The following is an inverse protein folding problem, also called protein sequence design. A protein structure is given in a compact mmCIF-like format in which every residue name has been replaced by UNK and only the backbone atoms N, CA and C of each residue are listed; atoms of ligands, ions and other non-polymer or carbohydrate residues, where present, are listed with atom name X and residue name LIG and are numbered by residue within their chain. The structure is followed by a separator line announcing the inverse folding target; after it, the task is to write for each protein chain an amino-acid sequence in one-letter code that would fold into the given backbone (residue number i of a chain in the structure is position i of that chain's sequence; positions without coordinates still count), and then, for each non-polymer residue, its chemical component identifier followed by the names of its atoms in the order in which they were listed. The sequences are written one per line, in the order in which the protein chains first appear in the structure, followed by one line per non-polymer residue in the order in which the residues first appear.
data_IF_048838328985
#
_entry.id   IF_048838328985
#
_cell.length_a   1.000
_cell.length_b   1.000
_cell.length_c   1.000
_cell.angle_alpha   90.00
_cell.angle_beta   90.00
_cell.angle_gamma   90.00
#
_symmetry.space_group_name_H-M   'P 1'
#
loop_
_entity.id
_entity.type
_entity.pdbx_description
1 polymer ?
#
# COMPACT_ATOMS: atom_id res chain seq x y z
N UNK A 1 56.67 20.03 2.51
CA UNK A 1 56.37 20.75 1.54
C UNK A 1 56.15 22.22 1.51
N UNK A 2 57.40 23.22 0.02
CA UNK A 2 57.40 24.08 0.41
C UNK A 2 56.10 25.21 -0.18
N UNK A 3 56.32 26.11 1.36
CA UNK A 3 55.12 26.97 1.11
C UNK A 3 54.79 27.64 0.04
N UNK A 4 55.31 27.24 -0.95
CA UNK A 4 55.00 28.66 -2.21
C UNK A 4 53.98 27.79 -3.13
N UNK A 5 54.26 26.10 -2.92
CA UNK A 5 53.34 24.87 -3.69
C UNK A 5 52.15 25.14 -2.66
N UNK A 6 51.88 25.31 -1.50
CA UNK A 6 50.81 25.53 -0.82
C UNK A 6 50.33 26.79 -1.69
N UNK A 7 50.70 27.78 -1.64
CA UNK A 7 50.25 29.43 -2.03
C UNK A 7 49.66 29.18 -3.66
N UNK A 8 50.33 28.16 -4.38
CA UNK A 8 50.17 28.29 -5.88
C UNK A 8 48.81 27.51 -5.74
N UNK A 9 48.72 26.22 -4.74
CA UNK A 9 47.40 25.50 -4.82
C UNK A 9 46.47 26.24 -4.54
N UNK A 10 46.19 27.20 -3.69
CA UNK A 10 45.19 27.79 -3.02
C UNK A 10 44.43 28.99 -3.90
N UNK A 11 45.67 29.66 -4.45
CA UNK A 11 45.54 30.48 -5.33
C UNK A 11 45.23 30.35 -6.90
N UNK A 12 45.29 29.57 -7.42
CA UNK A 12 44.87 28.86 -8.35
C UNK A 12 44.05 28.06 -8.68
N UNK A 13 43.76 27.12 -7.56
CA UNK A 13 42.81 26.09 -7.44
C UNK A 13 43.42 24.71 -8.53
N UNK A 14 44.63 24.60 -8.64
CA UNK A 14 45.16 23.62 -9.54
C UNK A 14 45.83 22.79 -8.33
N UNK A 15 45.29 21.18 -8.91
CA UNK A 15 46.33 20.24 -7.92
C UNK A 15 48.01 20.06 -8.68
N UNK A 16 48.55 20.57 -8.25
CA UNK A 16 49.89 20.43 -8.52
C UNK A 16 50.59 19.45 -8.27
N UNK A 17 50.20 19.03 -6.85
CA UNK A 17 50.55 17.44 -6.54
C UNK A 17 50.17 16.39 -7.24
N UNK A 18 49.14 16.39 -8.31
CA UNK A 18 48.18 15.45 -9.29
C UNK A 18 47.72 14.49 -8.15
N UNK A 19 47.54 14.63 -7.01
CA UNK A 19 47.14 13.45 -6.05
C UNK A 19 45.04 13.17 -6.36
N UNK A 20 44.87 14.86 -6.81
CA UNK A 20 43.27 14.35 -6.85
C UNK A 20 43.39 14.00 -8.33
N UNK A 21 44.27 13.38 -9.22
CA UNK A 21 44.28 12.72 -10.42
C UNK A 21 44.59 11.55 -10.34
N UNK A 22 45.04 10.79 -8.89
CA UNK A 22 44.86 9.22 -8.67
C UNK A 22 44.07 8.92 -8.60
N UNK A 23 44.21 7.23 -8.75
CA UNK A 23 42.67 6.55 -8.44
C UNK A 23 42.54 6.17 -7.20
N UNK A 24 41.85 5.78 -6.81
CA UNK A 24 41.15 4.90 -5.53
C UNK A 24 40.24 3.81 -5.67
N UNK A 25 40.92 2.26 -5.73
CA UNK A 25 40.15 1.47 -5.45
C UNK A 25 38.72 1.15 -4.20
N UNK A 26 37.83 1.04 -4.38
CA UNK A 26 36.99 0.37 -3.75
C UNK A 26 36.03 -1.15 -3.48
N UNK A 27 36.31 -2.12 -2.52
CA UNK A 27 35.81 -2.49 -2.56
C UNK A 27 34.07 -2.34 -1.55
N UNK A 28 32.86 -2.97 -2.40
CA UNK A 28 32.02 -2.35 -1.81
C UNK A 28 30.70 -3.40 -1.59
N UNK A 29 30.69 -4.40 -0.54
CA UNK A 29 29.79 -5.76 -0.45
C UNK A 29 30.66 -6.54 -1.39
N UNK A 30 32.36 -6.60 -2.22
CA UNK A 30 32.10 -7.64 -2.54
C UNK A 30 32.26 -7.08 -4.54
N UNK A 31 32.27 -6.16 -4.06
CA UNK A 31 32.07 -5.15 -6.02
C UNK A 31 33.33 -4.06 -5.98
N UNK A 32 33.90 -4.33 -6.86
CA UNK A 32 35.16 -3.48 -7.28
C UNK A 32 34.68 -2.46 -8.14
N UNK A 33 34.96 -1.42 -7.66
CA UNK A 33 34.59 0.09 -7.63
C UNK A 33 36.46 0.66 -8.01
N UNK A 34 36.54 1.26 -9.20
CA UNK A 34 37.34 2.20 -9.05
C UNK A 34 36.81 3.78 -9.80
N UNK A 35 37.60 4.66 -9.28
CA UNK A 35 37.48 6.07 -9.34
C UNK A 35 38.04 6.71 -9.36
N UNK A 36 38.38 8.50 -9.17
CA UNK A 36 39.45 9.16 -9.20
C UNK A 36 38.72 9.72 -7.30
N UNK A 37 40.32 10.37 -6.85
CA UNK A 37 40.59 11.13 -5.59
C UNK A 37 39.29 12.16 -5.60
N UNK A 38 39.30 13.12 -6.64
CA UNK A 38 38.59 14.00 -7.37
C UNK A 38 37.21 14.20 -6.64
N UNK A 39 36.54 12.92 -7.37
CA UNK A 39 35.12 12.54 -7.28
C UNK A 39 34.88 12.63 -6.06
N UNK A 40 35.58 12.20 -4.62
CA UNK A 40 35.74 12.12 -3.50
C UNK A 40 35.80 13.40 -2.92
N UNK A 41 36.43 14.54 -3.67
CA UNK A 41 36.52 15.65 -2.97
C UNK A 41 35.89 16.34 -1.98
N UNK A 42 34.50 16.34 -2.35
CA UNK A 42 33.81 17.22 -1.34
C UNK A 42 33.54 16.18 -0.16
N UNK A 43 34.18 15.08 0.04
CA UNK A 43 33.68 13.98 1.19
C UNK A 43 34.46 14.19 1.76
N UNK A 44 35.92 15.03 1.77
CA UNK A 44 37.14 15.40 2.58
C UNK A 44 36.92 14.96 4.20
N UNK A 45 35.97 15.49 4.58
CA UNK A 45 35.60 15.29 6.23
C UNK A 45 34.68 14.45 6.55
N UNK A 46 34.00 13.69 5.09
CA UNK A 46 33.36 12.58 5.44
C UNK A 46 33.36 11.13 6.28
N UNK A 47 32.42 10.66 7.16
CA UNK A 47 32.93 10.05 8.29
C UNK A 47 33.51 8.30 7.26
N UNK A 48 33.04 8.54 6.41
CA UNK A 48 33.16 6.89 5.30
C UNK A 48 34.30 7.25 4.59
N UNK A 49 34.37 8.65 3.80
CA UNK A 49 35.42 8.89 2.50
C UNK A 49 36.63 9.34 3.31
N UNK A 50 36.52 10.34 4.04
CA UNK A 50 37.91 10.99 4.82
C UNK A 50 38.68 9.74 5.13
N UNK A 51 38.76 8.98 5.77
CA UNK A 51 39.66 7.68 6.34
C UNK A 51 40.36 6.88 5.02
N UNK A 52 39.02 7.19 3.83
CA UNK A 52 40.15 6.30 2.11
C UNK A 52 40.55 7.64 2.06
N UNK A 53 40.52 8.42 1.38
CA UNK A 53 41.34 9.97 1.55
C UNK A 53 42.65 9.70 1.35
N UNK A 54 42.86 9.82 3.09
CA UNK A 54 43.97 9.95 4.18
C UNK A 54 44.40 8.86 3.59
N UNK A 55 43.72 7.81 3.56
CA UNK A 55 44.63 6.08 3.53
C UNK A 55 44.78 5.20 4.79
N UNK A 56 43.58 5.73 5.63
CA UNK A 56 44.08 5.17 6.92
C UNK A 56 42.70 3.94 7.19
N UNK A 57 41.33 3.63 6.03
CA UNK A 57 40.78 2.96 5.75
C UNK A 57 41.12 1.65 5.99
N UNK A 58 40.20 0.81 6.28
CA UNK A 58 40.67 -0.72 6.37
C UNK A 58 40.84 -0.98 4.04
N UNK A 59 41.95 -2.04 4.58
CA UNK A 59 42.44 -2.54 3.45
C UNK A 59 41.44 -4.14 2.98
N UNK A 60 41.50 -4.47 1.87
CA UNK A 60 41.69 -5.87 1.65
C UNK A 60 43.42 -6.41 1.26
N UNK A 61 43.48 -7.72 0.69
CA UNK A 61 44.95 -8.19 0.70
C UNK A 61 45.21 -7.67 -0.84
N UNK A 62 44.30 -7.42 -1.62
CA UNK A 62 44.23 -6.34 -2.68
C UNK A 62 44.52 -4.97 -2.80
N UNK A 63 44.51 -4.38 -1.59
CA UNK A 63 44.66 -3.06 -1.83
C UNK A 63 43.94 -1.89 -1.86
N UNK A 64 42.58 -2.60 -2.06
CA UNK A 64 40.88 -1.76 -2.13
C UNK A 64 40.56 -1.39 -0.63
N UNK A 65 39.99 -0.60 -0.91
CA UNK A 65 39.00 0.01 0.67
C UNK A 65 38.23 -0.96 0.53
N UNK A 66 38.05 -1.58 1.68
CA UNK A 66 36.53 -2.22 2.27
C UNK A 66 35.93 -1.62 2.67
N UNK A 67 34.28 -1.60 2.17
CA UNK A 67 32.48 -0.99 2.56
C UNK A 67 32.13 -1.82 2.16
N UNK A 68 31.62 -2.24 3.54
CA UNK A 68 29.96 -3.45 4.27
C UNK A 68 29.14 -3.34 3.74
N UNK A 69 28.85 -2.32 2.31
CA UNK A 69 27.37 -2.19 2.02
C UNK A 69 26.81 -3.02 0.58
N UNK A 70 26.10 -3.01 0.83
CA UNK A 70 25.34 -3.13 -1.33
C UNK A 70 26.34 -2.70 -2.35
N UNK A 71 27.21 -3.66 -3.08
CA UNK A 71 27.52 -2.89 -4.28
C UNK A 71 26.90 -2.63 -4.97
N UNK A 72 26.28 -3.40 -5.67
CA UNK A 72 25.01 -3.40 -6.36
C UNK A 72 24.36 -1.36 -6.84
N UNK A 73 24.10 -1.15 -5.67
CA UNK A 73 23.79 0.16 -5.25
C UNK A 73 24.25 1.60 -5.30
N UNK A 74 25.55 0.85 -4.98
CA UNK A 74 26.93 1.90 -4.89
C UNK A 74 26.78 2.76 -6.21
N UNK A 75 26.83 1.87 -7.48
CA UNK A 75 26.63 2.37 -8.59
C UNK A 75 26.35 3.24 -8.69
N UNK A 76 25.07 3.66 -8.28
CA UNK A 76 24.05 4.90 -8.41
C UNK A 76 24.74 5.91 -7.45
N UNK A 77 25.18 5.58 -6.57
CA UNK A 77 25.84 6.76 -5.00
C UNK A 77 27.29 7.16 -5.99
N UNK A 78 28.03 6.52 -6.50
CA UNK A 78 29.14 6.87 -6.85
C UNK A 78 29.20 7.51 -8.34
N UNK A 79 27.88 7.09 -9.14
CA UNK A 79 27.75 8.50 -10.10
C UNK A 79 26.80 9.23 -9.67
N UNK A 80 26.11 9.73 -8.67
CA UNK A 80 25.50 10.80 -8.14
C UNK A 80 26.91 11.32 -7.86
N UNK A 81 27.82 11.17 -7.12
CA UNK A 81 29.16 12.16 -6.55
C UNK A 81 30.31 12.56 -8.10
N UNK A 82 29.61 12.31 -9.20
CA UNK A 82 30.93 12.03 -10.13
C UNK A 82 29.74 13.50 -11.00
N UNK A 83 28.18 13.44 -11.35
CA UNK A 83 27.63 14.51 -11.99
C UNK A 83 26.49 15.22 -11.39
N UNK A 84 26.47 14.88 -10.42
CA UNK A 84 25.82 15.63 -9.15
C UNK A 84 24.04 15.39 -9.62
N UNK A 85 23.89 14.26 -10.22
CA UNK A 85 22.52 14.15 -10.61
C UNK A 85 22.04 12.52 -10.47
N UNK A 86 21.01 12.15 -10.05
CA UNK A 86 20.32 10.97 -9.42
C UNK A 86 20.09 10.24 -10.93
N UNK A 87 20.86 9.57 -11.62
CA UNK A 87 20.50 8.47 -12.94
C UNK A 87 20.34 7.22 -12.35
N UNK A 88 19.25 7.01 -12.63
CA UNK A 88 18.92 5.92 -12.50
C UNK A 88 17.66 5.25 -13.69
N UNK A 89 17.45 3.81 -13.92
CA UNK A 89 16.96 3.30 -15.19
C UNK A 89 15.47 3.45 -15.01
N UNK A 90 14.48 3.61 -16.07
CA UNK A 90 13.60 3.57 -16.22
C UNK A 90 12.30 3.01 -15.32
N UNK A 91 12.85 1.45 -14.96
CA UNK A 91 12.13 0.49 -14.47
C UNK A 91 12.51 0.49 -12.78
N UNK A 92 13.65 1.12 -12.66
CA UNK A 92 14.19 1.04 -10.92
C UNK A 92 13.50 0.84 -10.06
N UNK A 93 13.29 -0.22 -9.16
CA UNK A 93 12.08 -1.23 -8.26
C UNK A 93 12.78 -0.97 -7.27
N UNK A 94 14.35 -0.80 -6.70
CA UNK A 94 14.44 -0.68 -5.08
C UNK A 94 15.04 0.56 -5.14
N UNK A 95 13.95 1.57 -5.12
CA UNK A 95 13.98 2.61 -4.22
C UNK A 95 14.52 3.01 -2.83
N UNK A 96 13.89 1.82 -2.37
CA UNK A 96 13.96 2.39 -0.53
C UNK A 96 15.02 1.53 -0.24
N UNK A 97 15.84 0.63 -0.92
CA UNK A 97 17.07 0.26 -0.36
C UNK A 97 17.98 1.30 -1.18
N UNK A 98 17.65 2.08 -2.33
CA UNK A 98 18.63 3.14 -2.83
C UNK A 98 18.75 4.32 -1.45
N UNK A 99 17.51 4.31 -1.39
CA UNK A 99 17.59 5.40 -0.20
C UNK A 99 17.97 5.42 1.12
N UNK A 100 17.98 3.50 1.52
CA UNK A 100 18.75 3.51 2.78
C UNK A 100 20.25 3.56 2.86
N UNK A 101 21.08 3.08 1.37
CA UNK A 101 22.47 3.28 1.14
C UNK A 101 22.56 5.08 1.05
N UNK A 102 22.02 5.72 0.52
CA UNK A 102 21.87 7.51 0.86
C UNK A 102 22.19 7.53 2.15
N UNK A 103 21.20 7.78 2.48
CA UNK A 103 21.14 7.51 4.58
C UNK A 103 22.92 6.83 4.82
N UNK A 104 22.97 5.92 4.47
CA UNK A 104 23.82 5.50 5.06
C UNK A 104 25.77 6.03 4.84
N UNK A 105 25.53 6.63 3.46
CA UNK A 105 26.59 7.71 2.58
C UNK A 105 26.17 9.17 3.32
N UNK A 106 25.08 9.51 4.09
CA UNK A 106 24.96 10.51 4.38
C UNK A 106 24.78 11.44 3.70
N UNK A 107 24.28 11.64 2.64
CA UNK A 107 24.23 12.52 1.02
C UNK A 107 23.00 13.40 1.14
N UNK A 108 22.53 14.17 1.78
CA UNK A 108 21.10 15.10 1.92
C UNK A 108 21.08 15.37 0.49
N UNK A 109 21.67 16.09 -0.09
CA UNK A 109 21.14 16.86 -1.73
C UNK A 109 20.58 15.01 -1.93
N UNK A 110 21.35 14.18 -2.57
CA UNK A 110 20.74 12.90 -2.89
C UNK A 110 19.43 12.53 -2.77
N UNK A 111 19.37 12.55 -0.93
CA UNK A 111 18.18 11.97 -0.16
C UNK A 111 17.02 12.76 -1.21
N UNK A 112 16.96 14.01 -0.79
CA UNK A 112 15.78 14.84 -1.32
C UNK A 112 15.74 14.60 -2.81
N UNK A 113 16.75 14.58 -3.75
CA UNK A 113 16.94 13.80 -5.08
C UNK A 113 15.86 12.49 -5.26
N UNK A 114 16.26 11.91 -4.31
CA UNK A 114 15.48 10.27 -4.27
C UNK A 114 14.12 10.33 -3.54
N UNK A 115 13.65 11.41 -2.99
CA UNK A 115 12.17 11.69 -2.30
C UNK A 115 11.74 12.60 -3.65
N UNK A 116 11.94 13.48 -4.33
CA UNK A 116 11.25 14.09 -5.08
C UNK A 116 11.34 13.64 -6.55
N UNK A 117 11.80 12.11 -6.73
CA UNK A 117 11.19 11.59 -8.03
C UNK A 117 9.59 11.26 -7.64
N UNK A 118 9.12 10.88 -8.83
CA UNK A 118 7.55 11.00 -9.14
C UNK A 118 7.32 9.18 -8.81
N UNK A 119 8.34 8.37 -9.59
CA UNK A 119 8.25 7.06 -9.36
C UNK A 119 8.34 6.88 -7.65
N UNK A 120 9.07 7.11 -6.78
CA UNK A 120 9.57 6.44 -5.39
C UNK A 120 7.88 7.55 -4.69
N UNK A 121 8.00 8.51 -5.03
CA UNK A 121 6.75 8.81 -4.76
C UNK A 121 5.52 8.23 -5.04
N UNK A 122 5.19 7.23 -6.33
CA UNK A 122 3.99 6.65 -6.60
C UNK A 122 4.48 5.19 -6.00
N UNK A 123 5.85 4.53 -5.69
CA UNK A 123 5.83 3.35 -5.00
C UNK A 123 5.37 3.53 -3.63
N UNK A 124 5.70 4.92 -2.83
CA UNK A 124 5.28 4.52 -2.06
C UNK A 124 3.81 5.08 -1.33
N UNK A 125 3.04 5.50 -1.97
CA UNK A 125 1.69 6.08 -2.63
C UNK A 125 1.01 4.76 -2.34
N UNK A 126 1.40 3.82 -3.38
CA UNK A 126 0.43 2.50 -3.59
C UNK A 126 0.46 1.27 -2.82
N UNK A 127 1.62 1.42 -1.94
CA UNK A 127 1.49 0.64 -0.50
C UNK A 127 0.88 0.87 0.02
N UNK A 128 0.36 2.19 0.65
CA UNK A 128 -0.35 2.86 1.34
C UNK A 128 -2.12 2.47 0.58
N UNK A 129 -2.14 2.03 -0.53
CA UNK A 129 -3.34 1.93 -1.41
C UNK A 129 -3.71 0.34 -0.74
N UNK A 130 -5.34 0.04 -0.40
CA UNK A 130 -5.58 -1.09 -0.92
C UNK A 130 -5.71 -2.15 -1.78
N UNK A 131 -4.97 -3.54 -2.31
CA UNK A 131 -4.89 -4.46 -3.15
C UNK A 131 -6.33 -4.48 -3.77
N UNK A 132 -7.31 -4.46 -3.20
CA UNK A 132 -8.73 -4.27 -4.18
C UNK A 132 -9.92 -3.48 -3.98
N UNK A 133 -10.26 -2.74 -4.66
CA UNK A 133 -11.25 -1.97 -4.85
C UNK A 133 -12.49 -2.15 -5.75
N UNK A 134 -13.82 -2.10 -4.79
CA UNK A 134 -14.65 -1.77 -4.94
C UNK A 134 -15.39 -1.02 -5.33
N UNK A 135 -15.96 0.08 -6.59
CA UNK A 135 -16.63 0.87 -7.39
C UNK A 135 -18.36 0.51 -7.32
N UNK A 136 -18.86 1.14 -6.72
CA UNK A 136 -20.40 0.98 -7.32
C UNK A 136 -21.07 2.79 -7.47
N UNK A 137 -21.03 3.17 -8.65
CA UNK A 137 -22.19 4.29 -9.31
C UNK A 137 -23.30 4.02 -9.89
N UNK A 138 -24.18 4.08 -9.51
CA UNK A 138 -26.03 3.91 -9.86
C UNK A 138 -25.74 4.83 -11.01
N UNK A 139 -26.34 3.77 -11.60
CA UNK A 139 -26.85 4.90 -13.51
C UNK A 139 -27.66 5.70 -13.01
N UNK A 140 -27.63 6.93 -13.74
CA UNK A 140 -28.53 7.92 -13.89
C UNK A 140 -29.73 7.36 -14.30
N UNK A 141 -30.56 7.59 -13.13
CA UNK A 141 -31.79 6.77 -13.73
C UNK A 141 -32.72 7.05 -15.27
N UNK A 142 -32.38 6.43 -15.75
CA UNK A 142 -33.42 6.03 -17.43
C UNK A 142 -34.81 5.87 -16.72
N UNK A 143 -35.67 7.06 -17.03
CA UNK A 143 -37.22 6.26 -17.12
C UNK A 143 -37.28 4.86 -17.34
N UNK A 144 -37.77 4.36 -16.71
CA UNK A 144 -38.27 3.11 -16.77
C UNK A 144 -39.86 3.60 -17.81
N UNK A 145 -39.91 3.14 -18.97
CA UNK A 145 -40.63 3.45 -20.33
C UNK A 145 -41.80 2.42 -19.27
N UNK A 146 -42.92 2.82 -18.98
CA UNK A 146 -44.00 2.01 -18.52
C UNK A 146 -45.12 1.64 -19.66
N UNK A 147 -44.55 0.31 -19.89
CA UNK A 147 -45.12 -0.63 -21.07
C UNK A 147 -45.31 -1.68 -21.00
N UNK A 148 -45.78 -2.13 -20.33
CA UNK A 148 -46.10 -3.94 -20.21
C UNK A 148 -47.59 -3.82 -19.44
N UNK A 149 -48.73 -3.85 -20.14
CA UNK A 149 -49.64 -3.99 -19.66
C UNK A 149 -49.87 -5.61 -20.23
N UNK A 150 -49.54 -6.29 -18.73
CA UNK A 150 -50.23 -7.41 -17.75
C UNK A 150 -51.39 -7.36 -17.46
N UNK A 151 -52.48 -7.91 -18.06
CA UNK A 151 -53.83 -8.21 -18.18
C UNK A 151 -53.62 -9.32 -16.60
N UNK A 152 -54.30 -8.20 -15.73
CA UNK A 152 -55.16 -9.43 -14.06
C UNK A 152 -55.71 -10.16 -14.13
N UNK A 153 -55.72 -11.64 -14.23
CA UNK A 153 -57.06 -12.05 -13.93
C UNK A 153 -56.21 -13.44 -12.49
N UNK A 154 -57.72 -14.24 -11.58
CA UNK A 154 -57.95 -13.64 -10.32
C UNK A 154 -56.73 -14.71 -9.77
N UNK A 155 -56.91 -14.65 -8.04
CA UNK A 155 -56.70 -15.17 -6.85
C UNK A 155 -57.43 -16.66 -6.70
N UNK A 156 -56.25 -17.82 -6.30
CA UNK A 156 -57.12 -18.44 -5.59
C UNK A 156 -55.80 -19.16 -4.40
N UNK A 157 -56.30 -19.16 -2.86
CA UNK A 157 -55.62 -19.77 -1.77
C UNK A 157 -56.17 -21.01 -1.69
N UNK A 158 -55.65 -22.04 -0.99
CA UNK A 158 -55.79 -22.55 0.15
C UNK A 158 -55.23 -22.78 1.16
N UNK A 159 -55.12 -23.00 2.67
CA UNK A 159 -54.35 -23.43 3.73
C UNK A 159 -54.10 -24.46 3.66
N UNK A 160 -53.15 -25.01 4.34
CA UNK A 160 -52.74 -25.56 5.81
C UNK A 160 -51.54 -26.60 5.84
N UNK A 161 -51.11 -26.76 7.10
CA UNK A 161 -50.35 -27.28 7.83
C UNK A 161 -50.57 -28.71 7.78
N UNK A 162 -49.24 -30.24 8.10
CA UNK A 162 -49.24 -30.41 9.18
C UNK A 162 -48.08 -30.63 10.25
N UNK A 163 -48.45 -30.92 11.45
CA UNK A 163 -47.00 -30.95 12.63
C UNK A 163 -46.13 -32.16 12.62
N UNK A 164 -45.53 -32.50 13.26
CA UNK A 164 -44.31 -33.63 13.26
C UNK A 164 -44.91 -34.99 14.14
N UNK A 165 -44.56 -36.09 14.28
CA UNK A 165 -44.34 -37.10 15.49
C UNK A 165 -42.95 -37.69 15.78
N UNK A 166 -42.99 -37.59 17.07
CA UNK A 166 -42.05 -38.03 17.73
C UNK A 166 -41.63 -39.56 17.98
N UNK A 167 -40.05 -39.26 18.45
CA UNK A 167 -39.24 -40.32 18.72
C UNK A 167 -39.72 -41.89 18.91
N UNK A 168 -38.89 -42.80 18.86
CA UNK A 168 -38.59 -43.91 19.71
C UNK A 168 -37.60 -44.99 19.39
N UNK A 169 -36.33 -45.17 20.65
CA UNK A 169 -35.66 -45.73 20.69
C UNK A 169 -34.63 -46.73 19.91
N UNK A 170 -33.23 -47.20 19.74
CA UNK A 170 -32.46 -47.26 21.27
C UNK A 170 -30.98 -48.16 20.88
N UNK A 171 -30.17 -47.93 21.02
CA UNK A 171 -28.82 -48.39 21.86
C UNK A 171 -28.38 -50.25 20.80
N UNK A 172 -27.18 -50.06 20.37
CA UNK A 172 -25.75 -50.32 20.83
C UNK A 172 -25.00 -50.08 20.56
N UNK A 173 -23.63 -49.74 20.95
CA UNK A 173 -22.41 -50.33 21.88
C UNK A 173 -21.65 -51.43 20.78
N UNK A 174 -20.88 -51.55 20.29
CA UNK A 174 -19.40 -52.44 20.58
C UNK A 174 -18.37 -51.52 19.96
N UNK A 175 -17.46 -50.83 20.87
CA UNK A 175 -16.60 -51.17 21.87
C UNK A 175 -15.37 -52.10 21.22
N UNK A 176 -13.95 -51.77 20.92
CA UNK A 176 -12.70 -52.47 21.42
C UNK A 176 -11.90 -51.71 20.62
N UNK A 177 -11.25 -50.91 21.07
CA UNK A 177 -9.96 -51.07 22.55
C UNK A 177 -8.91 -52.79 21.95
N UNK A 178 -7.88 -52.34 21.53
CA UNK A 178 -6.58 -51.67 22.44
C UNK A 178 -5.47 -51.76 21.95
N UNK A 179 -5.06 -50.57 22.18
CA UNK A 179 -3.44 -50.38 23.29
C UNK A 179 -2.49 -50.54 22.14
N UNK A 180 -1.26 -50.18 22.60
CA UNK A 180 -0.67 -49.43 24.04
C UNK A 180 0.89 -48.98 24.20
N UNK A 181 1.80 -48.41 24.76
CA UNK A 181 1.80 -47.54 25.13
C UNK A 181 2.82 -46.37 25.12
N UNK A 182 2.51 -44.82 25.64
CA UNK A 182 3.32 -44.76 27.04
C UNK A 182 4.55 -44.41 27.40
N UNK A 183 5.33 -43.58 27.41
CA UNK A 183 5.22 -42.79 28.63
C UNK A 183 5.76 -41.27 28.48
N UNK A 184 5.83 -40.16 29.84
CA UNK A 184 5.09 -39.79 30.34
C UNK A 184 5.49 -38.46 30.79
N UNK A 185 4.48 -37.59 31.73
CA UNK A 185 5.32 -36.44 32.42
C UNK A 185 4.81 -34.88 31.71
N UNK A 186 3.45 -34.58 32.47
CA UNK A 186 2.94 -34.31 33.55
C UNK A 186 3.72 -33.13 34.65
N UNK A 187 2.55 -32.09 34.79
CA UNK A 187 2.01 -31.48 35.85
C UNK A 187 0.75 -30.80 35.43
N UNK A 188 -0.49 -30.74 36.59
CA UNK A 188 -1.56 -29.82 36.19
C UNK A 188 -1.83 -28.46 37.03
N UNK A 189 -3.27 -28.13 36.87
CA UNK A 189 -3.98 -27.44 37.49
C UNK A 189 -4.37 -25.53 37.19
N UNK A 190 -5.58 -25.14 36.85
CA UNK A 190 -6.85 -25.79 37.61
C UNK A 190 -7.66 -24.96 36.48
N UNK A 191 -8.92 -25.63 36.28
CA UNK A 191 -10.05 -25.04 36.14
C UNK A 191 -11.40 -23.97 36.89
N UNK A 192 -11.64 -22.93 36.51
CA UNK A 192 -13.51 -23.10 36.45
C UNK A 192 -14.43 -22.65 37.39
N UNK A 193 -14.64 -21.11 37.20
CA UNK A 193 -16.63 -21.15 37.71
C UNK A 193 -16.76 -19.32 36.82
N UNK A 194 -17.88 -19.15 37.05
CA UNK A 194 -19.46 -20.02 36.84
C UNK A 194 -20.03 -19.21 35.74
N UNK A 195 -20.96 -19.49 35.52
CA UNK A 195 -22.11 -18.70 34.63
C UNK A 195 -23.59 -18.06 35.74
N UNK A 196 -24.15 -16.94 35.03
CA UNK A 196 -25.64 -16.89 34.97
C UNK A 196 -26.16 -15.79 36.07
N UNK A 197 -27.15 -15.02 35.42
CA UNK A 197 -28.95 -14.64 35.76
C UNK A 197 -28.49 -12.54 35.77
N UNK A 198 -29.76 -12.01 35.07
CA UNK A 198 -31.10 -12.14 35.58
C UNK A 198 -31.45 -11.11 34.21
N UNK A 199 -32.70 -11.40 33.65
CA UNK A 199 -33.86 -10.57 32.40
C UNK A 199 -34.72 -9.62 33.22
N UNK A 200 -35.40 -9.32 32.80
CA UNK A 200 -36.81 -8.36 32.76
C UNK A 200 -37.61 -7.52 33.77
N UNK A 201 -37.79 -6.31 32.92
CA UNK A 201 -38.97 -5.52 33.34
C UNK A 201 -39.36 -5.11 32.04
N UNK A 202 -40.44 -5.19 31.59
CA UNK A 202 -41.44 -4.06 30.91
C UNK A 202 -42.85 -3.40 31.23
N UNK A 203 -43.47 -2.75 29.85
CA UNK A 203 -44.92 -1.98 30.38
C UNK A 203 -44.32 -0.76 30.81
N UNK A 204 -45.46 0.63 29.94
CA UNK A 204 -46.35 0.50 29.60
C UNK A 204 -47.07 1.81 28.45
N UNK A 205 -48.12 1.77 27.89
CA UNK A 205 -48.83 2.96 27.25
C UNK A 205 -48.87 3.11 25.77
N UNK A 206 -49.91 1.92 25.00
CA UNK A 206 -51.07 2.74 23.85
C UNK A 206 -51.78 3.22 24.12
N UNK A 207 -52.29 3.82 23.33
CA UNK A 207 -54.12 4.41 23.01
C UNK A 207 -54.10 5.79 22.61
N UNK A 208 -54.16 6.08 21.37
CA UNK A 208 -55.82 5.39 20.51
C UNK A 208 -55.24 6.35 18.95
N UNK A 209 -55.93 5.95 17.95
CA UNK A 209 -56.68 6.34 16.77
C UNK A 209 -56.36 7.72 15.87
N UNK A 210 -56.70 8.19 14.62
CA UNK A 210 -57.02 7.84 13.75
C UNK A 210 -57.10 8.22 12.51
N UNK A 211 -57.05 7.15 11.17
CA UNK A 211 -56.79 7.67 9.51
C UNK A 211 -56.55 8.88 8.91
N UNK A 212 -55.63 9.22 8.56
CA UNK A 212 -55.28 10.36 7.27
C UNK A 212 -55.28 9.91 6.38
N UNK A 213 -55.87 9.38 4.93
CA UNK A 213 -55.23 9.00 3.91
C UNK A 213 -54.87 10.17 3.24
N UNK A 214 -53.28 10.12 2.60
CA UNK A 214 -53.47 10.89 1.20
C UNK A 214 -51.75 10.74 1.21
N UNK A 215 -51.48 10.27 -0.17
CA UNK A 215 -49.66 10.03 -0.29
C UNK A 215 -48.54 10.51 -0.23
N UNK A 216 -47.49 10.39 -0.25
CA UNK A 216 -46.00 10.56 -0.36
C UNK A 216 -45.66 9.73 -1.15
N UNK A 217 -45.54 9.91 -2.40
CA UNK A 217 -44.60 9.90 -3.67
C UNK A 217 -43.31 8.72 -3.36
N UNK A 218 -43.23 7.81 -4.01
CA UNK A 218 -42.06 6.82 -3.95
C UNK A 218 -41.16 7.73 -4.83
N UNK A 219 -40.33 8.78 -3.80
CA UNK A 219 -39.05 9.47 -4.45
C UNK A 219 -38.26 8.67 -5.17
N UNK A 220 -37.87 8.05 -6.45
CA UNK A 220 -36.71 7.22 -6.95
C UNK A 220 -35.47 7.47 -5.98
N UNK A 221 -35.14 7.35 -5.10
CA UNK A 221 -33.60 7.52 -3.86
C UNK A 221 -32.57 7.23 -4.76
N UNK A 222 -32.22 7.47 -5.69
CA UNK A 222 -30.77 6.89 -6.53
C UNK A 222 -29.57 6.88 -5.06
N UNK A 223 -29.64 5.63 -4.89
CA UNK A 223 -28.46 5.26 -4.45
C UNK A 223 -27.14 5.99 -4.12
N UNK A 224 -26.44 6.36 -3.06
CA UNK A 224 -25.14 7.06 -3.47
C UNK A 224 -23.79 6.47 -3.82
N UNK A 225 -22.91 7.05 -4.75
CA UNK A 225 -21.72 6.33 -5.06
C UNK A 225 -21.17 6.17 -3.66
N UNK A 226 -20.68 4.59 -4.05
CA UNK A 226 -20.26 4.11 -2.83
C UNK A 226 -18.59 3.17 -3.04
N UNK A 227 -17.51 4.17 -3.04
CA UNK A 227 -16.10 3.49 -3.52
C UNK A 227 -15.32 2.88 -1.94
N UNK A 228 -15.37 1.33 -1.89
CA UNK A 228 -14.71 0.86 -0.78
C UNK A 228 -13.55 -0.03 -0.87
N UNK A 229 -12.58 0.11 0.03
CA UNK A 229 -12.17 1.04 1.02
C UNK A 229 -11.95 2.24 0.46
N UNK A 230 -12.19 3.31 1.23
CA UNK A 230 -11.59 4.75 1.03
C UNK A 230 -10.29 5.00 0.34
N UNK A 231 -10.70 5.69 -0.58
CA UNK A 231 -8.51 5.77 -1.53
C UNK A 231 -8.46 7.52 -0.78
N UNK A 232 -7.35 7.51 -0.44
CA UNK A 232 -6.37 8.49 -0.22
C UNK A 232 -6.34 9.69 -1.36
N UNK A 233 -6.96 11.07 -1.19
CA UNK A 233 -7.38 12.09 -2.52
C UNK A 233 -8.68 11.66 -3.24
N UNK A 234 -9.58 10.78 -2.57
CA UNK A 234 -11.13 10.41 -3.32
C UNK A 234 -11.78 10.87 -1.85
N UNK A 235 -13.35 11.79 -2.18
CA UNK A 235 -13.32 11.75 -1.60
C UNK A 235 -15.18 12.14 -2.50
N UNK A 236 -16.24 11.49 -1.83
CA UNK A 236 -17.42 11.48 -1.98
C UNK A 236 -18.24 12.57 -1.38
N UNK A 237 -19.00 13.34 -2.42
CA UNK A 237 -19.69 14.33 -1.74
C UNK A 237 -21.02 14.15 -0.33
N UNK A 238 -20.60 14.74 0.79
CA UNK A 238 -21.26 14.13 1.79
C UNK A 238 -22.96 14.46 1.78
N UNK A 239 -23.19 15.67 0.74
CA UNK A 239 -24.66 16.40 0.67
C UNK A 239 -25.70 15.06 -0.11
N UNK A 240 -25.21 14.90 -1.32
CA UNK A 240 -26.09 14.22 -2.54
C UNK A 240 -25.44 12.67 -2.83
N UNK A 241 -24.00 12.41 -2.53
CA UNK A 241 -23.50 11.12 -2.76
C UNK A 241 -23.36 11.07 -4.52
N UNK A 242 -23.32 11.88 -4.97
CA UNK A 242 -23.69 11.77 -6.68
C UNK A 242 -22.55 11.95 -7.40
N UNK A 243 -21.67 12.68 -7.19
CA UNK A 243 -20.08 12.96 -7.72
C UNK A 243 -19.20 12.59 -6.29
N UNK A 244 -18.13 12.24 -7.19
CA UNK A 244 -16.74 12.13 -6.32
C UNK A 244 -15.63 13.38 -6.77
N UNK A 245 -14.69 13.49 -5.80
CA UNK A 245 -13.84 14.68 -6.23
C UNK A 245 -12.75 14.28 -5.90
N UNK A 246 -11.84 14.24 -6.86
CA UNK A 246 -10.13 13.80 -6.81
C UNK A 246 -9.58 15.26 -6.88
N UNK A 247 -8.40 14.51 -5.61
CA UNK A 247 -8.01 16.01 -4.95
C UNK A 247 -8.39 16.92 -4.66
N UNK A 248 -9.26 17.50 -4.34
CA UNK A 248 -10.02 18.47 -3.54
C UNK A 248 -10.26 19.65 -4.90
N UNK A 249 -10.20 19.19 -6.26
CA UNK A 249 -10.21 20.32 -7.64
C UNK A 249 -10.77 19.89 -8.44
N UNK A 250 -10.68 18.39 -9.02
CA UNK A 250 -11.67 17.94 -9.89
C UNK A 250 -12.71 17.11 -9.48
N UNK A 251 -13.55 17.74 -9.89
CA UNK A 251 -14.91 16.93 -9.59
C UNK A 251 -15.31 15.94 -10.72
N UNK A 252 -15.74 14.32 -10.59
CA UNK A 252 -16.00 13.54 -11.73
C UNK A 252 -17.17 12.95 -11.45
N UNK A 253 -17.91 13.47 -13.04
CA UNK A 253 -19.33 13.07 -13.23
C UNK A 253 -19.81 11.97 -13.17
N UNK A 254 -19.23 10.86 -13.75
CA UNK A 254 -19.61 9.52 -14.55
C UNK A 254 -18.67 8.26 -13.73
N UNK A 255 -19.19 7.87 -14.21
CA UNK A 255 -18.35 6.42 -13.58
C UNK A 255 -16.82 6.08 -14.51
N UNK A 256 -16.84 6.32 -15.50
CA UNK A 256 -15.72 6.42 -16.89
C UNK A 256 -14.93 7.32 -16.33
N UNK A 257 -15.27 8.29 -15.71
CA UNK A 257 -14.21 9.49 -15.28
C UNK A 257 -13.26 9.04 -14.28
N UNK A 258 -13.96 8.84 -12.71
CA UNK A 258 -13.52 7.96 -11.64
C UNK A 258 -12.63 6.93 -12.28
N UNK A 259 -13.13 5.57 -13.23
CA UNK A 259 -12.38 4.56 -13.77
C UNK A 259 -10.87 4.70 -14.24
N UNK A 260 -11.31 5.96 -14.94
CA UNK A 260 -9.86 6.36 -15.59
C UNK A 260 -8.82 7.11 -14.70
N UNK A 261 -9.57 7.91 -13.22
CA UNK A 261 -8.53 8.41 -12.29
C UNK A 261 -8.21 7.04 -11.87
N UNK A 262 -8.68 6.14 -11.51
CA UNK A 262 -8.33 5.04 -10.53
C UNK A 262 -7.06 3.94 -11.39
N UNK A 263 -7.25 3.74 -12.84
CA UNK A 263 -6.38 3.38 -14.11
C UNK A 263 -5.20 4.16 -13.88
N UNK A 264 -4.98 5.83 -14.14
CA UNK A 264 -4.10 6.26 -14.62
C UNK A 264 -3.52 6.82 -13.43
N UNK A 265 -3.92 7.42 -12.17
CA UNK A 265 -3.58 8.32 -10.96
C UNK A 265 -2.88 6.97 -9.98
N UNK A 266 -4.05 6.08 -9.96
CA UNK A 266 -4.09 4.78 -8.50
C UNK A 266 -2.89 3.70 -9.18
N UNK A 267 -3.03 3.68 -10.98
CA UNK A 267 -2.79 2.41 -11.45
C UNK A 267 -3.26 1.04 -11.26
N UNK A 268 -4.30 1.06 -10.56
CA UNK A 268 -5.57 0.42 -10.79
C UNK A 268 -5.29 -0.84 -11.76
N UNK A 269 -6.35 -1.90 -12.37
CA UNK A 269 -6.19 -2.57 -12.81
C UNK A 269 -7.85 -3.27 -12.83
N UNK A 270 -8.88 -3.22 -14.28
CA UNK A 270 -10.05 -3.36 -13.93
C UNK A 270 -10.32 -5.05 -13.79
N UNK A 271 -10.66 -6.00 -12.80
CA UNK A 271 -11.21 -7.81 -13.08
C UNK A 271 -12.67 -7.74 -13.07
N UNK A 272 -13.40 -6.78 -13.13
CA UNK A 272 -14.85 -7.11 -13.34
C UNK A 272 -15.52 -6.21 -13.60
N UNK A 273 -16.19 -5.77 -14.90
CA UNK A 273 -17.27 -4.81 -14.87
C UNK A 273 -18.38 -4.66 -15.66
N UNK A 274 -19.63 -3.90 -14.80
CA UNK A 274 -20.74 -4.93 -14.90
C UNK A 274 -21.69 -3.05 -15.00
N UNK A 275 -21.52 -3.07 -16.55
CA UNK A 275 -22.04 -1.62 -16.88
C UNK A 275 -23.81 -1.24 -16.51
N UNK A 276 -24.33 -2.08 -16.45
CA UNK A 276 -25.68 -2.04 -16.32
C UNK A 276 -26.23 -2.02 -15.03
N UNK A 277 -25.49 -2.40 -13.59
CA UNK A 277 -25.50 -2.36 -12.48
C UNK A 277 -24.35 -0.96 -12.18
N UNK A 278 -23.76 -0.86 -12.73
CA UNK A 278 -22.58 0.37 -12.54
C UNK A 278 -21.66 0.06 -11.26
N UNK A 279 -20.93 -1.08 -11.51
CA UNK A 279 -20.38 -2.26 -10.42
C UNK A 279 -19.15 -2.05 -11.02
N UNK A 280 -18.14 -1.97 -10.27
CA UNK A 280 -16.64 -2.38 -10.94
C UNK A 280 -15.31 -2.79 -9.98
N UNK A 281 -15.01 -4.01 -10.04
CA UNK A 281 -13.74 -4.38 -9.47
C UNK A 281 -12.91 -3.79 -9.67
N UNK A 282 -11.88 -3.46 -9.37
CA UNK A 282 -10.02 -2.92 -9.30
C UNK A 282 -9.57 -3.56 -8.51
N UNK A 283 -8.23 -3.86 -8.95
CA UNK A 283 -7.20 -4.46 -8.32
C UNK A 283 -5.82 -4.22 -8.45
N UNK A 284 -5.16 -4.00 -8.00
CA UNK A 284 -3.36 -3.26 -8.07
C UNK A 284 -2.39 -4.42 -9.20
N UNK A 285 -1.94 -4.16 -9.74
CA UNK A 285 -0.77 -5.49 -10.94
C UNK A 285 0.07 -5.22 -9.72
N UNK A 286 0.98 -6.22 -9.58
CA UNK A 286 1.90 -6.83 -8.84
C UNK A 286 2.48 -6.28 -7.54
N UNK A 287 1.55 -6.89 -6.72
CA UNK A 287 1.76 -7.41 -5.15
C UNK A 287 1.80 -8.77 -4.95
N UNK A 288 2.66 -9.64 -5.57
CA UNK A 288 2.87 -11.01 -5.24
C UNK A 288 4.20 -11.48 -5.45
#
# INVERSE_FOLDING_TARGET
MSAAVTWLQNSLGIDVTGEWARHVHLNVGGTLYTTRRYTLRELKDHRIFGPILDGHAHRCEDGSFLIDRDGSLFRYIIAYLRDGRLSVPDNFVEWDMLLQEVRYYELPAMEKSVMDRFEFQQSVFRRQLPHGVYVWWPPASSHIEEGATVKAAPCDCPASAPTPPTSLFALSITDRATGRGEARGATEDQTRALEKEHAEAAADAATRSSAGVAPSSCSSASLPIRIVPPLPGLTVEAASGRWVVFRETQVLEDLDQLVTVLLTAYGFSIQHWDAERGRVLLTLPGLM
#
